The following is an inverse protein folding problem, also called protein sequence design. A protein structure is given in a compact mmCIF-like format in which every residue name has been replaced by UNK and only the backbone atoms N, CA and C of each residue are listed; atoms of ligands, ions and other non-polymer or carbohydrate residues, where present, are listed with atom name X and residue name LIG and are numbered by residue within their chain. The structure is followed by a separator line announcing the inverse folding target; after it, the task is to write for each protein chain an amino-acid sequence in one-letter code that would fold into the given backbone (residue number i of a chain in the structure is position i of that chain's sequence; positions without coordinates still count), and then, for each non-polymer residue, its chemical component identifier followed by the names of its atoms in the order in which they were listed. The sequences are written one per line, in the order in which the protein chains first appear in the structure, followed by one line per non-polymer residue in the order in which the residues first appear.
data_IF_483736319027
#
_entry.id   IF_483736319027
#
_cell.length_a   1.000
_cell.length_b   1.000
_cell.length_c   1.000
_cell.angle_alpha   90.00
_cell.angle_beta   90.00
_cell.angle_gamma   90.00
#
_symmetry.space_group_name_H-M   'P 1'
#
loop_
_entity.id
_entity.type
_entity.pdbx_description
1 polymer ?
#
# COMPACT_ATOMS: atom_id res chain seq x y z
N UNK A 1 33.95 -10.73 -67.65
CA UNK A 1 33.66 -10.74 -66.36
C UNK A 1 32.99 -9.63 -66.13
N UNK A 2 31.64 -9.14 -65.98
CA UNK A 2 31.03 -8.16 -65.01
C UNK A 2 30.47 -7.82 -64.07
N UNK A 3 30.42 -7.54 -63.13
CA UNK A 3 29.97 -7.85 -61.79
C UNK A 3 28.89 -6.28 -61.97
N UNK A 4 27.86 -6.68 -62.00
CA UNK A 4 26.76 -5.62 -61.76
C UNK A 4 26.26 -5.68 -60.02
N UNK A 5 27.00 -4.48 -59.49
CA UNK A 5 26.24 -3.88 -58.34
C UNK A 5 25.02 -3.34 -57.94
N UNK A 6 24.20 -4.68 -57.06
CA UNK A 6 22.70 -3.60 -57.00
C UNK A 6 22.90 -3.31 -55.98
N UNK A 7 22.87 -1.44 -55.69
CA UNK A 7 22.27 -0.43 -54.45
C UNK A 7 21.00 -1.07 -54.34
N UNK A 8 20.74 -1.25 -53.01
CA UNK A 8 19.56 -1.14 -52.81
C UNK A 8 19.49 -0.35 -51.67
N UNK A 9 18.67 0.81 -52.45
CA UNK A 9 18.47 2.42 -51.90
C UNK A 9 16.40 2.01 -50.93
N UNK A 10 16.91 1.67 -50.03
CA UNK A 10 16.02 2.11 -48.99
C UNK A 10 15.50 3.41 -48.94
N UNK A 11 13.82 3.20 -49.29
CA UNK A 11 13.21 4.52 -48.76
C UNK A 11 12.83 4.09 -47.62
N UNK A 12 13.22 5.02 -46.60
CA UNK A 12 12.56 5.34 -45.36
C UNK A 12 11.45 5.89 -45.14
N UNK A 13 10.56 5.49 -45.41
CA UNK A 13 8.80 5.83 -45.76
C UNK A 13 8.52 6.23 -43.62
N UNK A 14 8.59 6.82 -43.84
CA UNK A 14 7.93 7.54 -41.85
C UNK A 14 6.74 7.18 -41.60
N UNK A 15 6.79 6.03 -41.08
CA UNK A 15 5.18 5.98 -40.31
C UNK A 15 5.25 6.84 -39.08
N UNK A 16 4.37 8.07 -39.83
CA UNK A 16 3.77 8.60 -38.17
C UNK A 16 2.63 7.85 -37.86
N UNK A 17 3.08 7.21 -36.96
CA UNK A 17 2.23 6.40 -36.09
C UNK A 17 1.20 7.28 -35.89
N UNK A 18 -0.13 7.10 -36.10
CA UNK A 18 -1.33 7.43 -35.73
C UNK A 18 -1.60 7.54 -34.72
N UNK A 19 -1.48 8.37 -33.72
CA UNK A 19 -2.07 8.32 -32.27
C UNK A 19 -3.13 8.27 -32.58
N UNK A 20 -3.95 7.22 -31.81
CA UNK A 20 -5.75 7.63 -31.82
C UNK A 20 -5.90 8.26 -31.54
N UNK A 21 -7.29 8.76 -32.24
CA UNK A 21 -8.00 10.27 -31.57
C UNK A 21 -8.60 9.75 -30.00
N UNK A 22 -8.02 10.02 -28.84
CA UNK A 22 -8.72 10.08 -27.76
C UNK A 22 -9.96 11.09 -27.49
N UNK A 23 -11.18 10.67 -26.86
CA UNK A 23 -11.93 11.81 -26.70
C UNK A 23 -11.12 12.39 -25.53
N UNK A 24 -11.50 13.71 -26.22
CA UNK A 24 -11.02 15.38 -25.70
C UNK A 24 -11.66 15.61 -24.40
N UNK A 25 -12.51 14.67 -23.85
CA UNK A 25 -12.67 14.94 -21.89
C UNK A 25 -12.08 15.92 -21.24
N UNK A 26 -10.55 15.24 -21.48
CA UNK A 26 -10.04 15.99 -20.33
C UNK A 26 -8.59 16.54 -20.97
N UNK A 27 -8.42 18.04 -20.48
CA UNK A 27 -7.47 18.61 -20.92
C UNK A 27 -6.30 18.42 -20.29
N UNK A 28 -4.95 17.90 -20.72
CA UNK A 28 -3.91 17.12 -20.38
C UNK A 28 -2.79 17.95 -19.81
N UNK A 29 -3.01 19.82 -19.64
CA UNK A 29 -2.58 20.96 -19.30
C UNK A 29 -3.13 21.23 -17.61
N UNK A 30 -4.32 20.98 -18.04
CA UNK A 30 -5.60 21.36 -16.96
C UNK A 30 -6.67 20.49 -16.55
N UNK A 31 -5.91 19.00 -16.12
CA UNK A 31 -7.08 17.95 -15.53
C UNK A 31 -7.96 18.51 -14.80
N UNK A 32 -7.44 19.39 -13.85
CA UNK A 32 -8.88 19.50 -12.62
C UNK A 32 -10.28 20.34 -13.46
N UNK A 33 -9.69 20.91 -14.88
CA UNK A 33 -10.85 21.53 -15.20
C UNK A 33 -12.00 19.96 -15.71
N UNK A 34 -11.83 18.84 -15.65
CA UNK A 34 -12.13 17.91 -15.81
C UNK A 34 -13.11 16.94 -14.61
N UNK A 35 -12.99 17.50 -13.57
CA UNK A 35 -12.62 16.93 -11.91
C UNK A 35 -14.09 17.21 -12.06
N UNK A 36 -14.69 16.06 -11.48
CA UNK A 36 -16.60 16.26 -10.76
C UNK A 36 -16.82 17.31 -10.28
N UNK A 37 -18.14 17.82 -10.46
CA UNK A 37 -18.44 19.71 -9.86
C UNK A 37 -19.52 19.00 -8.82
N UNK A 38 -19.61 17.48 -8.78
CA UNK A 38 -20.68 17.16 -7.84
C UNK A 38 -19.78 15.83 -7.14
N UNK A 39 -19.53 15.93 -6.28
CA UNK A 39 -18.67 14.87 -4.95
C UNK A 39 -19.66 13.38 -5.95
N UNK A 40 -19.26 12.43 -6.12
CA UNK A 40 -19.80 11.07 -6.52
C UNK A 40 -20.63 10.65 -4.74
N UNK A 41 -21.98 10.31 -4.82
CA UNK A 41 -22.84 9.59 -3.80
C UNK A 41 -22.02 8.24 -2.99
N UNK A 42 -21.11 7.81 -3.81
CA UNK A 42 -20.38 6.07 -3.49
C UNK A 42 -19.12 6.85 -4.70
N UNK A 43 -17.85 5.66 -4.02
CA UNK A 43 -17.10 5.70 -5.25
C UNK A 43 -17.68 3.74 -5.61
N UNK A 44 -16.46 4.26 -6.46
CA UNK A 44 -17.15 2.42 -7.43
C UNK A 44 -15.91 1.76 -5.92
N UNK A 45 -16.14 0.56 -5.88
CA UNK A 45 -15.18 -0.37 -5.47
C UNK A 45 -13.78 0.05 -5.52
N UNK A 46 -12.55 -0.20 -4.90
CA UNK A 46 -11.22 0.40 -5.75
C UNK A 46 -11.08 -0.80 -5.82
N UNK A 47 -10.74 -1.07 -7.42
CA UNK A 47 -9.62 -1.85 -8.33
C UNK A 47 -8.76 -2.44 -7.42
N UNK A 48 -8.92 -3.22 -6.43
CA UNK A 48 -7.79 -4.15 -5.83
C UNK A 48 -8.32 -5.61 -7.00
N UNK A 49 -7.22 -5.44 -6.97
CA UNK A 49 -7.23 -7.06 -8.29
C UNK A 49 -8.39 -8.14 -8.11
N UNK A 50 -9.48 -7.89 -8.25
CA UNK A 50 -10.61 -8.81 -8.32
C UNK A 50 -10.36 -10.25 -8.07
N UNK A 51 -9.22 -10.84 -8.69
CA UNK A 51 -8.81 -12.08 -8.61
C UNK A 51 -8.37 -12.52 -7.61
N UNK A 52 -7.89 -11.74 -6.33
CA UNK A 52 -7.42 -11.97 -5.17
C UNK A 52 -8.47 -11.66 -3.94
N UNK A 53 -9.37 -11.61 -3.75
CA UNK A 53 -10.11 -11.40 -2.75
C UNK A 53 -9.95 -11.57 -1.28
N UNK A 54 -8.62 -11.81 -1.13
CA UNK A 54 -8.05 -12.32 -0.15
C UNK A 54 -6.54 -11.24 0.19
N UNK A 55 -5.43 -10.65 0.71
CA UNK A 55 -4.35 -10.48 0.59
C UNK A 55 -3.50 -11.92 0.57
N UNK A 56 -2.76 -11.57 -0.75
CA UNK A 56 -1.88 -12.85 -0.86
C UNK A 56 -0.92 -13.15 0.12
N UNK A 57 -0.54 -12.60 0.98
CA UNK A 57 1.23 -12.69 1.58
C UNK A 57 0.33 -12.71 3.13
N UNK A 58 -1.05 -12.88 3.53
CA UNK A 58 -1.27 -12.94 5.04
C UNK A 58 -1.18 -14.28 5.46
N UNK A 59 -0.43 -13.95 6.51
CA UNK A 59 0.18 -15.00 6.88
C UNK A 59 1.52 -16.18 6.47
N UNK A 60 1.93 -15.44 4.98
CA UNK A 60 2.42 -16.40 4.41
C UNK A 60 3.77 -16.05 4.15
N UNK A 61 4.37 -14.80 4.80
CA UNK A 61 5.55 -14.36 4.99
C UNK A 61 6.29 -15.25 5.85
N UNK A 62 7.63 -15.16 5.76
CA UNK A 62 8.47 -16.78 6.37
C UNK A 62 9.74 -15.48 6.84
N UNK A 63 10.39 -16.03 8.20
CA UNK A 63 11.33 -15.13 8.86
C UNK A 63 12.77 -15.98 8.35
N UNK A 64 13.37 -15.04 7.83
CA UNK A 64 14.95 -15.88 7.02
C UNK A 64 15.63 -17.06 8.12
N UNK A 65 15.95 -18.22 7.44
CA UNK A 65 16.25 -19.05 8.63
C UNK A 65 17.44 -18.87 9.58
N UNK A 66 17.27 -19.68 10.80
CA UNK A 66 18.64 -18.85 11.81
C UNK A 66 19.64 -19.27 11.20
N UNK A 67 20.02 -20.44 10.25
CA UNK A 67 21.37 -20.74 9.06
C UNK A 67 22.06 -19.25 8.59
N UNK A 68 20.95 -18.63 8.55
CA UNK A 68 21.57 -17.55 7.95
C UNK A 68 22.00 -16.19 9.10
N UNK A 69 22.68 -16.43 10.02
CA UNK A 69 23.07 -15.62 10.77
C UNK A 69 24.07 -14.22 10.14
N UNK A 70 24.60 -14.66 9.07
CA UNK A 70 25.06 -13.39 8.15
C UNK A 70 24.24 -13.73 6.57
N UNK A 71 23.68 -12.78 6.66
CA UNK A 71 23.30 -12.29 4.78
C UNK A 71 24.08 -11.61 4.14
N UNK A 72 25.21 -11.13 4.56
CA UNK A 72 26.34 -10.51 3.56
C UNK A 72 27.31 -11.63 3.56
N UNK A 73 27.72 -12.85 3.91
CA UNK A 73 28.36 -13.81 3.65
C UNK A 73 27.48 -15.42 4.24
N UNK A 74 26.39 -15.42 2.86
CA UNK A 74 25.15 -16.64 3.32
C UNK A 74 26.65 -18.34 3.06
N UNK A 75 26.02 -18.76 4.42
CA UNK A 75 27.25 -20.07 4.29
C UNK A 75 25.99 -21.01 3.15
N UNK A 76 26.50 -21.76 2.52
CA UNK A 76 25.75 -22.64 1.82
C UNK A 76 24.38 -23.20 2.72
N UNK A 77 24.89 -23.63 3.77
CA UNK A 77 23.57 -23.93 4.40
C UNK A 77 22.64 -22.81 4.62
N UNK A 78 22.71 -21.94 4.63
CA UNK A 78 21.79 -20.57 4.70
C UNK A 78 21.13 -20.64 3.01
N UNK A 79 21.71 -20.91 2.15
CA UNK A 79 21.56 -20.39 0.65
C UNK A 79 20.31 -21.70 0.27
N UNK A 80 20.74 -22.80 0.31
CA UNK A 80 19.95 -24.05 0.94
C UNK A 80 18.29 -24.12 1.80
N UNK A 81 18.71 -23.35 2.45
CA UNK A 81 17.65 -23.30 3.44
C UNK A 81 16.56 -22.31 3.31
N UNK A 82 17.20 -21.40 2.44
CA UNK A 82 16.15 -20.02 2.08
C UNK A 82 15.75 -20.44 0.23
N UNK A 83 16.65 -21.54 0.03
CA UNK A 83 15.96 -22.10 -1.22
C UNK A 83 14.73 -22.95 -1.36
N UNK A 84 14.74 -23.85 0.39
CA UNK A 84 13.57 -24.97 0.67
C UNK A 84 12.48 -24.11 1.41
N UNK A 85 12.57 -22.88 1.23
CA UNK A 85 11.52 -21.70 1.91
C UNK A 85 10.43 -21.30 1.06
N UNK A 86 11.00 -21.74 -0.69
CA UNK A 86 10.35 -21.32 -1.92
C UNK A 86 8.75 -21.50 -2.22
N UNK A 87 8.20 -22.11 -1.37
CA UNK A 87 6.75 -22.68 -1.75
C UNK A 87 5.46 -21.87 -1.31
N UNK A 88 5.42 -20.95 -1.19
CA UNK A 88 4.61 -19.93 0.24
C UNK A 88 3.84 -19.03 -0.70
N UNK A 89 4.39 -18.04 -1.39
CA UNK A 89 3.88 -16.99 -2.11
C UNK A 89 4.02 -16.65 -3.54
N UNK A 90 3.61 -17.05 -4.15
CA UNK A 90 3.58 -16.75 -5.84
C UNK A 90 2.92 -15.13 -6.53
N UNK A 91 3.45 -14.50 -5.64
CA UNK A 91 2.70 -12.88 -5.38
C UNK A 91 3.58 -11.52 -6.17
N UNK A 92 4.83 -11.69 -6.00
CA UNK A 92 6.10 -11.02 -6.46
C UNK A 92 6.60 -11.66 -7.42
N UNK A 93 7.49 -10.94 -8.20
CA UNK A 93 8.99 -12.07 -8.81
C UNK A 93 9.65 -12.51 -7.94
N UNK A 94 9.46 -12.88 -6.18
CA UNK A 94 10.13 -13.03 -5.30
C UNK A 94 8.76 -13.27 -3.94
N UNK A 95 9.36 -13.74 -2.44
CA UNK A 95 8.94 -13.59 -1.69
C UNK A 95 9.24 -12.52 -1.02
N UNK A 96 8.33 -12.08 0.06
CA UNK A 96 8.08 -11.05 1.29
C UNK A 96 8.51 -12.32 2.03
N UNK A 97 10.34 -11.60 3.01
CA UNK A 97 10.53 -12.70 4.09
C UNK A 97 10.92 -11.75 5.30
N UNK A 98 10.79 -11.84 6.65
CA UNK A 98 11.14 -11.16 7.67
C UNK A 98 12.90 -11.41 8.04
N UNK A 99 13.50 -10.42 8.11
CA UNK A 99 15.08 -10.65 8.73
C UNK A 99 15.30 -11.67 9.72
N UNK A 100 14.77 -11.34 10.71
CA UNK A 100 14.60 -12.03 11.85
C UNK A 100 13.04 -11.67 12.21
N UNK A 101 13.11 -12.32 13.78
CA UNK A 101 12.13 -11.57 14.62
C UNK A 101 11.47 -10.83 15.21
N UNK A 102 12.71 -9.97 14.64
CA UNK A 102 12.11 -7.99 15.01
C UNK A 102 11.13 -7.51 14.58
N UNK A 103 10.47 -7.82 14.25
CA UNK A 103 8.72 -7.20 13.70
C UNK A 103 8.06 -7.95 14.85
N UNK A 104 7.08 -7.74 15.40
CA UNK A 104 6.12 -8.34 16.25
C UNK A 104 4.80 -8.26 14.48
N UNK A 105 4.10 -8.78 15.44
CA UNK A 105 2.96 -9.73 15.03
C UNK A 105 2.07 -8.57 13.71
N UNK A 106 1.42 -7.46 14.70
CA UNK A 106 1.57 -6.64 14.08
C UNK A 106 2.26 -5.44 12.76
N UNK A 107 3.07 -5.35 13.25
CA UNK A 107 4.17 -5.16 11.89
C UNK A 107 3.88 -6.19 10.53
N UNK A 108 4.58 -7.26 11.22
CA UNK A 108 4.57 -8.19 10.20
C UNK A 108 3.06 -8.04 9.01
N UNK A 109 2.21 -8.12 9.68
CA UNK A 109 0.72 -8.18 9.41
C UNK A 109 1.05 -6.68 8.22
N UNK A 110 1.50 -5.56 9.10
CA UNK A 110 1.15 -3.77 8.64
C UNK A 110 2.09 -4.62 6.78
N UNK A 111 3.16 -5.02 6.88
CA UNK A 111 4.34 -5.10 6.06
C UNK A 111 3.55 -5.68 5.22
N UNK A 112 2.71 -7.32 4.87
CA UNK A 112 2.50 -7.99 4.19
C UNK A 112 0.87 -7.12 3.52
N UNK A 113 0.35 -6.48 4.26
CA UNK A 113 -0.71 -5.40 3.73
C UNK A 113 -0.29 -4.40 3.28
N UNK A 114 0.94 -3.39 3.30
CA UNK A 114 1.73 -2.64 2.47
C UNK A 114 2.39 -3.45 0.98
N UNK A 115 2.93 -4.37 1.18
CA UNK A 115 3.29 -5.00 -0.05
C UNK A 115 1.96 -5.47 -0.45
N UNK A 116 1.16 -5.49 -0.82
CA UNK A 116 -0.01 -5.91 -1.54
C UNK A 116 -0.62 -4.68 -1.91
N UNK A 117 -0.40 -3.83 -0.84
CA UNK A 117 -1.06 -2.60 -1.43
C UNK A 117 -0.32 -1.63 -3.05
N UNK A 118 1.16 -2.06 -2.25
CA UNK A 118 2.40 -1.72 -3.62
C UNK A 118 1.99 -2.45 -4.96
N UNK A 119 1.89 -4.29 -4.74
CA UNK A 119 1.70 -4.61 -5.74
C UNK A 119 0.21 -3.91 -6.51
N UNK A 120 -0.62 -3.78 -6.19
CA UNK A 120 -2.06 -2.68 -6.55
C UNK A 120 -1.86 -1.60 -7.24
N UNK A 121 -1.33 -0.78 -6.53
CA UNK A 121 -0.56 0.17 -7.07
C UNK A 121 0.48 -0.28 -8.25
N UNK A 122 1.09 -0.80 -8.24
CA UNK A 122 2.27 -1.17 -9.76
C UNK A 122 1.41 -1.32 -10.29
N UNK A 123 0.27 -2.43 -10.48
CA UNK A 123 -0.71 -2.68 -11.50
C UNK A 123 -1.62 -1.64 -12.03
N UNK A 124 -1.30 -0.36 -11.60
CA UNK A 124 -1.90 0.80 -12.14
C UNK A 124 -0.93 1.43 -13.03
N UNK A 125 0.54 1.71 -12.81
CA UNK A 125 1.32 2.27 -12.91
C UNK A 125 1.87 1.20 -14.20
N UNK A 126 1.82 0.22 -14.15
CA UNK A 126 2.60 -1.00 -14.89
C UNK A 126 1.77 -1.08 -16.56
N UNK A 127 1.15 -0.03 -16.82
CA UNK A 127 0.80 0.27 -18.39
C UNK A 127 0.96 1.50 -18.94
N UNK A 128 0.97 0.98 -20.44
CA UNK A 128 0.85 2.25 -21.10
C UNK A 128 -0.08 3.01 -20.96
N UNK A 129 -0.51 4.40 -20.88
CA UNK A 129 -1.81 5.56 -20.44
C UNK A 129 -2.66 5.30 -21.52
N UNK A 130 -3.96 4.89 -21.82
CA UNK A 130 -4.90 4.73 -22.36
C UNK A 130 -5.80 5.74 -22.86
N UNK A 131 -6.29 6.32 -21.81
CA UNK A 131 -7.15 7.68 -22.11
C UNK A 131 -6.25 9.31 -21.49
N UNK A 132 -7.51 9.96 -21.88
CA UNK A 132 -6.60 11.55 -21.20
C UNK A 132 -6.30 11.73 -20.09
N UNK A 133 -7.07 11.29 -19.14
CA UNK A 133 -7.02 11.23 -17.68
C UNK A 133 -5.44 10.48 -17.45
N UNK A 134 -5.03 9.09 -17.90
CA UNK A 134 -3.64 8.36 -17.45
C UNK A 134 -3.16 9.25 -17.92
N UNK A 135 -3.06 10.20 -19.51
CA UNK A 135 -1.89 10.41 -19.60
C UNK A 135 -1.91 12.05 -19.15
N UNK A 136 -2.54 12.68 -18.39
CA UNK A 136 -2.47 13.82 -17.71
C UNK A 136 -1.58 13.44 -16.73
N UNK A 137 -2.07 12.28 -15.40
CA UNK A 137 -1.47 12.06 -14.84
C UNK A 137 0.21 11.77 -14.95
N UNK A 138 0.56 11.19 -16.45
CA UNK A 138 2.14 10.79 -16.78
C UNK A 138 2.58 12.06 -17.03
N UNK A 139 1.69 13.08 -17.52
CA UNK A 139 2.08 14.48 -17.90
C UNK A 139 3.06 14.80 -16.46
N UNK A 140 2.26 15.06 -15.58
CA UNK A 140 2.39 16.00 -13.78
C UNK A 140 3.11 15.46 -13.35
N UNK A 141 3.41 13.47 -13.01
CA UNK A 141 4.31 13.20 -12.53
C UNK A 141 5.67 12.51 -12.81
N UNK A 142 5.90 12.40 -14.29
CA UNK A 142 7.09 11.36 -14.97
C UNK A 142 6.98 12.85 -15.72
N UNK A 143 6.43 13.33 -16.73
CA UNK A 143 6.87 15.19 -17.67
C UNK A 143 5.97 15.08 -18.50
N UNK A 144 5.85 15.86 -19.43
CA UNK A 144 4.98 16.27 -21.12
C UNK A 144 6.02 15.48 -22.05
N UNK A 145 7.31 14.84 -21.53
CA UNK A 145 8.35 14.00 -22.86
C UNK A 145 7.98 12.72 -22.43
N UNK A 146 6.95 12.35 -21.44
CA UNK A 146 6.97 10.92 -20.61
C UNK A 146 7.41 9.76 -21.84
N UNK A 147 7.09 9.98 -23.16
CA UNK A 147 6.96 8.62 -23.72
C UNK A 147 8.34 8.63 -24.44
N UNK A 148 9.12 9.46 -24.14
CA UNK A 148 10.69 8.62 -24.22
C UNK A 148 11.22 7.82 -23.43
N UNK A 149 10.63 7.99 -21.76
CA UNK A 149 10.84 6.87 -21.13
C UNK A 149 10.13 5.80 -20.41
N UNK A 150 8.88 6.34 -21.18
CA UNK A 150 7.37 5.71 -20.92
C UNK A 150 7.55 3.76 -20.87
N UNK A 151 8.60 3.29 -21.65
CA UNK A 151 8.94 1.82 -21.70
C UNK A 151 9.86 1.39 -20.50
N UNK A 152 10.78 1.76 -20.40
CA UNK A 152 11.71 2.08 -18.73
C UNK A 152 10.45 1.95 -17.82
N UNK A 153 9.69 3.12 -17.44
CA UNK A 153 8.62 3.49 -16.18
C UNK A 153 7.72 1.80 -16.18
N UNK A 154 6.73 1.42 -17.27
CA UNK A 154 5.88 0.33 -17.40
C UNK A 154 6.92 -0.74 -16.93
N UNK A 155 8.30 -1.56 -17.54
CA UNK A 155 8.79 -2.29 -17.20
C UNK A 155 9.55 -2.80 -15.94
N UNK A 156 9.53 -1.42 -15.33
CA UNK A 156 10.22 -1.26 -14.06
C UNK A 156 8.80 -1.46 -12.95
N UNK A 157 7.56 -0.94 -13.21
CA UNK A 157 6.87 -1.36 -12.10
C UNK A 157 6.29 -3.24 -12.73
N UNK A 158 6.12 -3.31 -14.46
CA UNK A 158 5.65 -4.92 -14.37
C UNK A 158 6.98 -5.68 -13.54
N UNK A 159 8.53 -5.74 -13.40
CA UNK A 159 9.24 -6.47 -12.68
C UNK A 159 8.22 -6.86 -11.19
N UNK A 160 7.70 -5.96 -10.41
CA UNK A 160 6.93 -6.19 -9.72
C UNK A 160 5.60 -7.26 -9.36
N UNK A 161 5.19 -6.96 -10.39
CA UNK A 161 3.67 -7.68 -10.95
C UNK A 161 4.32 -8.86 -11.83
N UNK A 162 5.48 -9.52 -12.39
CA UNK A 162 6.32 -10.33 -12.77
C UNK A 162 6.17 -11.55 -11.76
N UNK A 163 4.66 -12.83 -11.82
CA UNK A 163 4.71 -13.96 -11.35
C UNK A 163 5.17 -14.62 -12.01
N UNK A 164 6.65 -15.01 -11.64
CA UNK A 164 7.81 -16.29 -12.75
C UNK A 164 7.31 -17.00 -11.81
N UNK A 165 7.30 -18.18 -12.34
CA UNK A 165 7.95 -19.67 -12.02
C UNK A 165 8.93 -20.23 -11.56
N UNK A 166 9.91 -18.90 -11.51
CA UNK A 166 10.98 -18.69 -11.59
C UNK A 166 11.02 -17.91 -10.52
N UNK A 167 11.63 -17.88 -9.16
CA UNK A 167 11.97 -16.68 -8.53
C UNK A 167 12.93 -16.12 -8.94
N UNK A 168 12.83 -14.92 -9.14
CA UNK A 168 14.34 -13.66 -9.41
C UNK A 168 15.04 -13.25 -8.35
N UNK A 169 14.42 -12.93 -7.33
CA UNK A 169 14.80 -12.48 -5.89
C UNK A 169 13.73 -12.65 -5.09
N UNK A 170 14.54 -12.44 -3.75
CA UNK A 170 13.60 -12.20 -2.52
C UNK A 170 13.64 -10.73 -2.10
N UNK A 171 12.39 -10.40 -1.53
CA UNK A 171 12.90 -9.46 -0.35
C UNK A 171 12.48 -9.43 1.10
N UNK A 172 13.70 -8.68 1.54
CA UNK A 172 14.26 -9.08 2.92
C UNK A 172 13.91 -8.16 4.08
N UNK A 173 12.50 -8.21 4.10
CA UNK A 173 11.91 -6.56 5.15
C UNK A 173 13.08 -6.88 6.36
N UNK A 174 13.00 -5.52 7.18
CA UNK A 174 13.34 -5.44 8.53
C UNK A 174 12.57 -4.12 9.00
N UNK A 175 12.04 -4.23 10.83
CA UNK A 175 11.52 -3.28 11.37
C UNK A 175 12.71 -3.12 11.96
N UNK A 176 14.01 -3.24 12.03
CA UNK A 176 15.00 -2.52 12.87
C UNK A 176 15.72 -1.64 11.76
N UNK A 177 16.46 -0.62 12.45
CA UNK A 177 17.12 0.06 11.84
C UNK A 177 18.42 -0.72 11.37
N UNK A 178 18.98 -1.22 10.29
CA UNK A 178 20.02 -2.38 10.39
C UNK A 178 21.51 -1.63 10.09
N UNK A 179 20.85 -0.38 9.10
CA UNK A 179 22.50 0.60 8.88
C UNK A 179 22.63 1.54 9.66
N UNK A 180 21.30 1.84 10.63
CA UNK A 180 21.74 3.06 11.53
C UNK A 180 21.08 4.59 10.82
N UNK A 181 20.35 4.18 9.69
CA UNK A 181 20.20 5.24 8.32
C UNK A 181 18.91 5.91 8.95
N UNK A 182 18.04 4.97 10.03
CA UNK A 182 16.60 6.31 9.74
C UNK A 182 17.07 7.20 10.84
N UNK A 183 17.95 7.61 11.81
CA UNK A 183 18.55 8.34 12.23
C UNK A 183 19.05 9.73 11.83
N UNK A 184 19.84 9.22 10.63
CA UNK A 184 20.54 10.26 9.47
C UNK A 184 19.67 10.62 8.67
N UNK A 185 18.56 10.37 8.63
CA UNK A 185 16.94 10.29 7.98
C UNK A 185 16.23 11.78 8.87
N UNK A 186 16.84 11.57 9.86
CA UNK A 186 15.59 12.20 10.93
C UNK A 186 15.73 14.03 10.53
N UNK A 187 14.46 14.66 10.20
CA UNK A 187 14.73 15.44 9.06
C UNK A 187 14.04 15.54 7.73
N UNK A 188 13.99 14.64 7.21
CA UNK A 188 13.17 14.01 6.07
C UNK A 188 11.71 13.19 6.54
N UNK A 189 10.75 12.93 5.63
CA UNK A 189 9.94 12.30 5.59
C UNK A 189 9.87 10.47 5.36
N UNK A 190 11.09 10.36 5.81
CA UNK A 190 10.90 9.04 4.74
C UNK A 190 10.86 7.76 5.87
N UNK A 191 10.10 7.03 5.70
CA UNK A 191 9.31 5.76 5.57
C UNK A 191 10.27 4.47 5.74
N UNK A 192 11.61 4.73 5.40
CA UNK A 192 12.45 3.16 5.52
C UNK A 192 13.65 3.53 4.12
N UNK A 193 14.47 2.85 4.07
CA UNK A 193 15.23 2.27 2.85
C UNK A 193 15.82 1.42 2.40
N UNK A 194 16.29 0.80 1.04
CA UNK A 194 16.31 -0.22 0.48
C UNK A 194 17.97 -0.41 -0.20
N UNK A 195 18.23 -1.29 -0.28
CA UNK A 195 19.72 -1.60 -0.68
C UNK A 195 19.34 -3.57 -1.67
N UNK A 196 20.46 -3.10 -2.22
CA UNK A 196 21.00 -4.37 -2.55
C UNK A 196 21.93 -4.99 -2.37
N UNK A 197 22.14 -6.54 -1.99
CA UNK A 197 23.23 -7.00 -1.66
C UNK A 197 23.78 -8.04 -2.41
N UNK A 198 25.11 -7.91 -2.86
CA UNK A 198 25.32 -8.83 -4.01
C UNK A 198 26.17 -9.86 -3.06
N UNK A 199 25.29 -11.10 -2.54
CA UNK A 199 26.44 -12.52 -1.59
C UNK A 199 27.18 -12.98 -2.82
N UNK A 200 27.96 -14.08 -2.47
CA UNK A 200 29.05 -14.48 -2.68
C UNK A 200 28.13 -15.81 -3.45
N UNK A 201 28.45 -16.46 -4.47
CA UNK A 201 28.01 -17.35 -5.88
C UNK A 201 26.58 -16.76 -6.40
N UNK A 202 26.68 -15.13 -6.71
CA UNK A 202 26.30 -14.79 -7.53
C UNK A 202 24.39 -14.53 -6.98
N UNK A 203 24.13 -15.00 -5.88
CA UNK A 203 22.76 -14.53 -5.27
C UNK A 203 22.98 -12.96 -4.82
N UNK A 204 21.64 -12.47 -5.06
CA UNK A 204 21.30 -10.95 -4.79
C UNK A 204 20.42 -10.63 -4.06
N UNK A 205 20.78 -10.43 -2.85
CA UNK A 205 19.50 -10.09 -1.49
C UNK A 205 19.42 -8.73 -1.87
N UNK A 206 17.60 -8.20 -2.11
CA UNK A 206 17.04 -7.18 -1.77
C UNK A 206 16.39 -6.94 -0.47
N UNK A 207 16.81 -5.98 0.39
CA UNK A 207 16.77 -5.47 1.20
C UNK A 207 16.06 -4.09 1.20
N UNK A 208 15.08 -4.43 2.47
CA UNK A 208 14.09 -3.01 2.82
C UNK A 208 14.06 -2.90 4.56
N UNK A 209 14.09 -1.67 4.94
CA UNK A 209 14.35 -1.16 6.35
C UNK A 209 13.42 -0.48 6.21
N UNK A 210 12.25 -0.75 7.02
CA UNK A 210 11.10 0.34 7.46
C UNK A 210 11.56 1.41 8.74
N UNK A 211 11.87 2.34 8.98
CA UNK A 211 11.69 3.47 9.85
C UNK A 211 10.63 3.27 11.03
N UNK A 212 10.73 3.58 12.56
CA UNK A 212 9.40 3.59 13.17
C UNK A 212 8.06 4.01 12.70
N UNK A 213 8.38 5.58 11.83
CA UNK A 213 7.38 6.40 11.50
C UNK A 213 6.58 6.00 10.47
N UNK A 214 6.69 4.87 9.52
CA UNK A 214 6.35 4.25 8.51
C UNK A 214 4.92 3.91 9.17
N UNK A 215 5.32 2.85 10.32
CA UNK A 215 4.43 2.03 10.75
C UNK A 215 2.47 2.84 11.55
N UNK A 216 2.89 4.17 11.12
CA UNK A 216 1.91 5.13 11.47
C UNK A 216 1.17 5.75 10.62
N UNK A 217 1.85 5.09 9.00
CA UNK A 217 1.09 5.34 7.96
C UNK A 217 -0.26 4.75 7.62
N UNK A 218 -1.08 5.18 7.03
CA UNK A 218 -2.66 4.09 6.69
C UNK A 218 -1.92 3.23 5.41
N UNK A 219 -2.80 2.32 5.56
CA UNK A 219 -2.98 1.64 4.44
C UNK A 219 -3.75 2.62 3.50
N UNK A 220 -3.64 1.51 2.01
CA UNK A 220 -4.23 2.49 0.77
C UNK A 220 -5.87 2.38 1.10
N UNK A 221 -6.50 1.51 1.57
CA UNK A 221 -7.57 1.08 2.07
C UNK A 221 -7.99 1.98 2.85
N UNK A 222 -7.59 1.98 4.01
CA UNK A 222 -7.82 3.52 5.14
C UNK A 222 -7.82 4.62 4.10
N UNK A 223 -6.89 4.80 3.22
CA UNK A 223 -6.71 6.40 3.01
C UNK A 223 -7.79 6.26 1.79
N UNK A 224 -8.46 5.04 1.30
CA UNK A 224 -9.55 4.90 0.39
C UNK A 224 -11.04 5.48 1.08
N UNK A 225 -10.92 4.23 2.27
CA UNK A 225 -11.95 4.78 3.43
C UNK A 225 -12.01 6.37 3.86
N UNK A 226 -11.53 7.08 3.79
CA UNK A 226 -11.12 8.38 4.49
C UNK A 226 -11.42 9.52 3.58
N UNK A 227 -10.82 9.10 2.38
CA UNK A 227 -11.18 9.93 1.32
C UNK A 227 -12.75 9.52 0.75
N UNK A 228 -13.12 8.52 0.67
CA UNK A 228 -14.81 7.93 0.42
C UNK A 228 -15.87 8.97 1.41
N UNK A 229 -15.59 8.71 2.63
CA UNK A 229 -16.51 9.39 3.48
C UNK A 229 -16.24 11.10 4.09
N UNK A 230 -14.77 11.61 3.07
CA UNK A 230 -15.24 13.28 3.25
C UNK A 230 -15.93 13.54 1.66
N UNK A 231 -15.67 12.71 0.81
CA UNK A 231 -16.65 12.90 -0.29
C UNK A 231 -17.97 12.56 0.04
N UNK A 232 -18.37 11.92 0.28
CA UNK A 232 -20.27 11.76 1.00
C UNK A 232 -20.42 12.52 1.97
N UNK A 233 -19.52 13.63 2.67
CA UNK A 233 -19.83 15.26 2.99
C UNK A 233 -19.63 15.93 2.21
N UNK A 234 -19.47 16.01 1.11
CA UNK A 234 -19.10 16.86 0.12
C UNK A 234 -17.77 17.91 0.02
N UNK A 235 -16.74 17.41 0.81
CA UNK A 235 -15.63 17.46 0.56
C UNK A 235 -14.54 17.09 -0.27
N UNK A 236 -14.45 17.53 -1.22
CA UNK A 236 -13.15 17.21 -2.38
C UNK A 236 -11.61 17.29 -1.70
N UNK A 237 -10.98 17.70 -0.68
CA UNK A 237 -9.99 18.04 -0.42
C UNK A 237 -9.02 17.23 -0.47
N UNK A 238 -9.30 15.84 -0.10
CA UNK A 238 -8.51 14.51 0.19
C UNK A 238 -8.63 13.77 -1.24
N UNK A 239 -9.54 14.38 -1.95
CA UNK A 239 -9.49 13.49 -3.51
C UNK A 239 -8.62 14.34 -4.41
N UNK A 240 -8.52 16.05 -4.43
CA UNK A 240 -8.40 16.76 -5.09
C UNK A 240 -6.73 17.07 -4.67
N UNK A 241 -6.90 16.67 -3.34
CA UNK A 241 -4.78 16.80 -3.11
C UNK A 241 -3.75 15.97 -2.65
N UNK A 242 -3.07 15.38 -3.81
CA UNK A 242 -2.42 14.22 -3.53
C UNK A 242 -1.51 14.00 -1.95
N UNK A 243 -1.16 14.96 -1.55
CA UNK A 243 -0.32 14.67 -0.46
C UNK A 243 -1.17 14.30 0.43
N UNK A 244 -2.47 14.34 0.89
CA UNK A 244 -3.71 13.24 1.84
C UNK A 244 -4.13 11.60 1.20
N UNK A 245 -3.13 11.44 0.26
CA UNK A 245 -2.75 9.99 -0.36
C UNK A 245 -1.30 9.17 -0.09
N UNK A 246 -1.12 9.63 0.39
CA UNK A 246 0.12 8.72 1.19
C UNK A 246 -0.20 7.91 2.08
N UNK A 247 -0.01 7.14 1.65
CA UNK A 247 0.25 5.01 2.59
C UNK A 247 1.33 4.19 2.37
N UNK A 248 0.70 3.18 3.26
CA UNK A 248 2.15 2.24 3.34
C UNK A 248 2.44 1.77 2.08
N UNK A 249 1.80 1.72 1.15
CA UNK A 249 1.46 1.12 0.13
C UNK A 249 2.60 1.63 -0.82
N UNK A 250 2.82 3.25 -0.81
CA UNK A 250 3.17 3.95 -2.16
C UNK A 250 4.26 4.07 -1.14
N UNK A 251 4.28 4.08 -0.11
CA UNK A 251 6.53 4.32 0.47
C UNK A 251 6.60 2.94 0.63
N UNK A 252 6.18 1.82 0.66
CA UNK A 252 6.67 0.22 0.26
C UNK A 252 7.48 0.26 -1.25
N UNK A 253 6.26 1.05 -1.93
CA UNK A 253 6.75 0.91 -3.55
C UNK A 253 7.74 1.75 -3.81
N UNK A 254 8.18 2.91 -3.22
CA UNK A 254 8.94 3.49 -3.34
C UNK A 254 10.55 3.13 -2.89
N UNK A 255 10.20 2.23 -2.11
CA UNK A 255 11.67 1.14 -1.27
C UNK A 255 11.80 0.46 -2.63
N UNK A 256 10.53 -0.98 -2.94
CA UNK A 256 11.01 -1.82 -4.16
C UNK A 256 11.34 -0.69 -5.32
N UNK A 257 11.41 0.55 -5.48
CA UNK A 257 12.54 0.72 -6.77
C UNK A 257 13.71 0.99 -6.63
N UNK A 258 13.86 1.11 -5.40
CA UNK A 258 15.57 1.02 -5.42
C UNK A 258 16.56 -0.44 -5.64
N UNK A 259 15.76 -1.13 -5.34
CA UNK A 259 15.96 -2.55 -5.90
C UNK A 259 16.47 -2.84 -7.18
N UNK A 260 17.98 -3.25 -7.12
CA UNK A 260 18.43 -3.79 -8.16
C UNK A 260 17.36 -4.71 -9.07
N UNK A 261 16.90 -5.58 -8.37
CA UNK A 261 16.11 -6.16 -9.33
C UNK A 261 14.82 -6.03 -9.91
N UNK A 262 13.96 -4.90 -9.40
CA UNK A 262 13.30 -3.68 -9.46
C UNK A 262 13.45 -2.45 -10.42
N UNK A 263 14.53 -1.77 -9.88
CA UNK A 263 14.66 -0.43 -11.05
C UNK A 263 15.59 -0.94 -11.67
N UNK A 264 15.49 -0.84 -13.04
CA UNK A 264 16.58 -1.15 -13.74
C UNK A 264 16.86 0.83 -14.81
N UNK A 265 17.54 1.23 -15.05
CA UNK A 265 19.08 1.08 -14.35
C UNK A 265 18.45 1.50 -12.90
N UNK A 266 19.29 1.25 -12.01
CA UNK A 266 19.40 1.61 -10.73
C UNK A 266 18.52 2.87 -10.67
N UNK A 267 17.73 3.03 -9.41
CA UNK A 267 16.46 4.26 -8.87
C UNK A 267 17.09 4.67 -8.26
N UNK A 268 17.15 6.03 -7.90
CA UNK A 268 17.92 6.57 -6.28
C UNK A 268 16.76 7.61 -6.36
N UNK A 269 16.81 8.53 -5.20
CA UNK A 269 16.27 9.93 -5.18
C UNK A 269 16.68 10.80 -5.17
N UNK A 270 16.30 11.33 -7.17
CA UNK A 270 16.69 11.98 -7.88
C UNK A 270 16.57 14.12 -6.82
N UNK A 271 17.42 14.58 -6.86
CA UNK A 271 17.39 16.19 -6.64
C UNK A 271 16.72 17.03 -7.50
N UNK A 272 15.87 18.00 -6.80
CA UNK A 272 15.25 18.87 -7.38
C UNK A 272 16.03 20.00 -8.31
N UNK A 273 17.78 20.07 -7.84
CA UNK A 273 18.94 20.38 -8.38
C UNK A 273 19.28 19.76 -9.72
N UNK A 274 19.48 19.94 -10.76
CA UNK A 274 20.60 19.61 -11.93
C UNK A 274 22.50 19.27 -11.83
N UNK A 275 22.60 19.63 -10.61
CA UNK A 275 23.86 19.51 -9.90
C UNK A 275 23.79 18.21 -8.86
N UNK A 276 24.12 16.70 -9.15
CA UNK A 276 24.23 15.78 -8.65
C UNK A 276 24.36 16.00 -7.34
N UNK A 277 23.55 15.64 -6.39
CA UNK A 277 23.78 15.31 -4.46
C UNK A 277 23.70 16.74 -4.21
N UNK A 278 23.13 18.06 -4.57
CA UNK A 278 23.01 19.41 -3.95
C UNK A 278 21.45 19.66 -4.11
N UNK A 279 21.15 20.03 -3.15
CA UNK A 279 19.81 20.47 -2.50
C UNK A 279 18.41 20.11 -2.17
N UNK A 280 17.63 20.13 -2.33
CA UNK A 280 16.55 19.22 -1.68
C UNK A 280 16.07 18.00 -2.94
N UNK A 281 15.63 16.84 -2.48
CA UNK A 281 15.26 15.70 -3.32
C UNK A 281 14.13 15.98 -3.26
N UNK A 282 13.73 15.51 -4.86
CA UNK A 282 12.12 15.04 -5.37
C UNK A 282 11.21 14.50 -4.34
N UNK A 283 10.88 14.68 -3.43
CA UNK A 283 10.25 13.78 -2.61
C UNK A 283 8.57 14.65 -2.48
N UNK A 284 7.59 13.84 -1.94
CA UNK A 284 6.31 14.16 -2.19
C UNK A 284 5.90 14.71 -3.50
N UNK A 285 4.30 14.70 -3.68
CA UNK A 285 4.00 14.88 -5.18
C UNK A 285 4.28 16.29 -5.23
N UNK A 286 4.72 17.25 -4.97
CA UNK A 286 5.09 18.54 -4.90
C UNK A 286 6.49 18.49 -5.85
N UNK A 287 6.94 17.62 -5.24
CA UNK A 287 9.05 17.81 -5.14
C UNK A 287 8.81 16.84 -6.69
N UNK A 288 8.46 15.93 -7.02
CA UNK A 288 8.01 15.24 -8.08
C UNK A 288 7.05 15.60 -9.07
N UNK A 289 6.49 16.45 -9.09
CA UNK A 289 5.80 17.49 -10.09
C UNK A 289 6.77 18.26 -10.61
N UNK A 290 7.25 18.88 -9.66
CA UNK A 290 8.31 19.96 -9.52
C UNK A 290 9.69 19.66 -10.64
N UNK A 291 10.15 18.00 -10.54
CA UNK A 291 11.25 17.34 -11.20
C UNK A 291 10.40 17.29 -12.53
N UNK A 292 9.46 16.60 -13.00
CA UNK A 292 8.82 16.13 -13.88
C UNK A 292 8.48 17.68 -14.98
N UNK A 293 8.68 18.76 -14.35
CA UNK A 293 8.33 19.50 -14.99
C UNK A 293 9.57 20.12 -15.67
N UNK A 294 10.75 20.35 -15.34
CA UNK A 294 11.88 20.58 -16.09
C UNK A 294 12.03 20.55 -17.15
N UNK A 295 12.86 21.40 -17.79
CA UNK A 295 12.87 21.80 -19.61
C UNK A 295 13.88 20.63 -20.11
N UNK A 296 13.41 20.11 -20.96
CA UNK A 296 13.50 19.42 -22.48
C UNK A 296 15.43 19.48 -22.19
N UNK A 297 15.35 20.75 -22.45
CA UNK A 297 17.06 21.14 -22.73
C UNK A 297 17.87 20.78 -21.78
N UNK A 298 18.05 20.51 -20.91
CA UNK A 298 18.60 19.90 -19.56
C UNK A 298 18.42 18.27 -19.55
N UNK A 299 18.00 17.65 -20.11
CA UNK A 299 17.85 16.28 -19.84
C UNK A 299 16.35 15.76 -19.97
N UNK A 300 15.53 16.63 -19.99
CA UNK A 300 13.83 16.27 -19.68
C UNK A 300 13.54 15.91 -18.19
N UNK A 301 12.35 16.11 -18.18
CA UNK A 301 11.24 15.63 -16.49
C UNK A 301 11.37 14.03 -16.50
N UNK A 302 11.32 13.82 -17.51
CA UNK A 302 10.89 11.80 -17.91
C UNK A 302 12.06 11.50 -17.65
N UNK A 303 13.41 11.90 -17.85
CA UNK A 303 14.30 11.27 -17.74
C UNK A 303 14.81 11.39 -16.18
N UNK A 304 15.05 12.37 -15.68
CA UNK A 304 14.99 12.28 -14.40
C UNK A 304 14.09 11.88 -13.41
N UNK A 305 12.87 11.60 -13.61
CA UNK A 305 11.33 11.21 -13.28
C UNK A 305 11.81 9.72 -13.31
N UNK A 306 12.00 9.49 -14.56
CA UNK A 306 12.61 7.80 -14.95
C UNK A 306 13.72 7.00 -14.07
N UNK A 307 14.40 7.97 -13.25
CA UNK A 307 15.67 7.51 -12.33
C UNK A 307 15.11 8.12 -10.97
N UNK A 308 13.95 8.44 -10.51
CA UNK A 308 13.35 9.00 -9.01
C UNK A 308 12.36 7.98 -8.41
N UNK A 309 12.62 7.42 -7.27
CA UNK A 309 12.05 6.17 -6.89
C UNK A 309 10.32 6.85 -6.89
N UNK A 310 10.41 8.11 -6.14
CA UNK A 310 9.01 8.57 -5.76
C UNK A 310 8.26 9.20 -6.93
N UNK A 311 8.98 8.79 -7.86
CA UNK A 311 8.40 9.71 -9.47
C UNK A 311 7.00 8.10 -9.81
N UNK A 312 7.87 6.88 -9.55
CA UNK A 312 7.06 5.55 -9.61
C UNK A 312 6.05 5.73 -8.70
N UNK A 313 6.21 5.76 -8.05
CA UNK A 313 5.07 5.98 -6.14
C UNK A 313 4.03 7.00 -6.79
N UNK A 314 4.49 7.93 -7.00
CA UNK A 314 3.35 9.13 -7.30
C UNK A 314 2.54 8.88 -8.40
N UNK A 315 3.23 8.32 -9.29
CA UNK A 315 2.73 7.99 -10.40
C UNK A 315 1.48 6.46 -10.55
N UNK A 316 2.33 6.01 -9.98
CA UNK A 316 0.84 4.57 -9.46
C UNK A 316 -0.21 5.00 -8.27
N UNK A 317 0.16 6.02 -7.26
CA UNK A 317 -0.95 6.05 -6.39
C UNK A 317 -1.63 7.24 -6.72
N UNK A 318 -1.55 8.26 -8.04
CA UNK A 318 -2.50 8.98 -8.26
C UNK A 318 -2.80 8.71 -9.54
N UNK A 319 -2.67 7.64 -10.33
CA UNK A 319 -3.10 6.87 -11.35
C UNK A 319 -5.01 6.14 -10.33
N UNK A 320 -4.23 5.40 -9.51
CA UNK A 320 -5.16 4.88 -8.57
C UNK A 320 -6.34 5.47 -8.51
N UNK A 321 -6.07 6.79 -6.93
CA UNK A 321 -6.61 7.22 -6.61
C UNK A 321 -7.50 8.42 -7.73
N UNK A 322 -7.28 8.70 -8.87
CA UNK A 322 -7.51 9.63 -10.03
C UNK A 322 -8.66 8.30 -10.41
N UNK A 323 -8.48 7.15 -10.53
CA UNK A 323 -9.58 5.81 -11.01
C UNK A 323 -10.69 6.61 -10.02
N UNK A 324 -10.26 5.82 -9.07
CA UNK A 324 -11.15 5.48 -7.44
C UNK A 324 -12.20 7.13 -7.77
N UNK A 325 -11.94 8.23 -7.56
CA UNK A 325 -12.06 9.29 -7.53
C UNK A 325 -12.74 10.34 -8.27
N UNK A 326 -12.17 10.19 -9.37
CA UNK A 326 -12.56 11.07 -10.88
C UNK A 326 -11.83 12.20 -10.31
N UNK A 327 -11.15 12.54 -9.58
CA UNK A 327 -11.07 13.80 -8.97
C UNK A 327 -9.26 13.98 -9.47
N UNK A 328 -8.31 14.56 -10.19
CA UNK A 328 -7.14 14.65 -10.61
C UNK A 328 -6.78 14.91 -9.49
N UNK A 329 -5.35 14.13 -9.03
CA UNK A 329 -4.28 14.28 -7.66
C UNK A 329 -3.68 15.40 -8.23
N UNK A 330 -3.42 16.56 -7.55
CA UNK A 330 -3.14 17.70 -7.79
C UNK A 330 -2.14 17.69 -6.78
N UNK A 331 -0.62 18.09 -7.17
CA UNK A 331 0.32 18.44 -5.77
C UNK A 331 -0.15 19.63 -4.97
N UNK A 332 -0.24 19.91 -4.06
CA UNK A 332 -0.13 20.96 -3.20
C UNK A 332 0.08 22.27 -3.69
N UNK A 333 -0.71 23.18 -3.73
CA UNK A 333 -0.07 24.33 -4.10
C UNK A 333 0.36 25.33 -2.70
N UNK A 334 1.72 25.21 -3.07
CA UNK A 334 2.68 25.91 -1.80
C UNK A 334 3.78 25.21 -1.24
N UNK A 335 3.98 24.24 -1.54
CA UNK A 335 5.62 23.80 -1.58
C UNK A 335 6.48 23.58 -2.41
N UNK A 336 6.85 25.11 -3.14
CA UNK A 336 8.16 25.31 -4.00
C UNK A 336 9.06 25.49 -3.22
N UNK A 337 10.00 23.90 -2.93
CA UNK A 337 11.25 23.27 -2.40
C UNK A 337 11.38 23.92 -0.67
N UNK A 338 10.14 23.59 -0.31
CA UNK A 338 10.37 23.59 1.20
C UNK A 338 9.85 21.64 1.19
N UNK A 339 10.38 21.13 1.73
CA UNK A 339 10.12 19.85 2.48
C UNK A 339 8.42 19.91 2.83
N UNK A 340 7.83 19.87 2.34
CA UNK A 340 6.16 19.44 2.74
C UNK A 340 6.45 19.06 3.65
N UNK A 341 5.84 20.42 5.10
CA UNK A 341 5.53 20.00 6.14
C UNK A 341 4.84 19.07 6.22
N UNK A 342 5.31 17.57 6.74
CA UNK A 342 4.86 16.16 6.29
C UNK A 342 3.76 15.82 7.45
N UNK A 343 2.00 16.40 6.79
CA UNK A 343 1.40 15.88 7.89
C UNK A 343 1.36 15.09 7.80
N UNK A 344 1.83 14.36 8.96
CA UNK A 344 1.75 12.53 9.31
C UNK A 344 0.00 13.27 10.25
N UNK A 345 -0.81 12.06 9.92
CA UNK A 345 -1.92 11.93 10.78
C UNK A 345 -1.59 10.74 12.00
N UNK A 346 -0.97 11.55 13.21
CA UNK A 346 -0.35 10.61 13.86
C UNK A 346 -2.02 10.45 14.82
N UNK A 347 -2.35 8.98 14.80
CA UNK A 347 -3.78 8.27 15.82
C UNK A 347 -3.28 8.51 17.14
N UNK A 348 -4.02 9.59 17.77
CA UNK A 348 -4.04 9.82 19.00
C UNK A 348 -5.14 9.16 20.02
N UNK A 349 -5.13 8.31 19.70
CA UNK A 349 -6.99 7.15 19.61
C UNK A 349 -8.21 8.03 20.20
N UNK A 350 -9.04 7.39 20.68
CA UNK A 350 -10.36 8.36 20.73
C UNK A 350 -9.86 8.82 21.53
N UNK A 351 -11.41 10.42 21.83
CA UNK A 351 -11.62 11.23 22.71
C UNK A 351 -12.35 11.04 23.40
N UNK A 352 -12.13 11.02 24.57
CA UNK A 352 -13.95 10.87 25.33
C UNK A 352 -14.25 12.54 25.63
N UNK A 353 -15.20 12.71 25.25
CA UNK A 353 -15.65 14.43 24.53
C UNK A 353 -14.69 14.92 24.00
N UNK A 354 -14.92 16.72 24.60
CA UNK A 354 -13.96 18.09 23.93
C UNK A 354 -12.44 17.42 24.39
N UNK A 355 -11.75 16.97 23.27
CA UNK A 355 -10.24 16.93 23.86
C UNK A 355 -9.58 18.28 23.95
N UNK A 356 -8.97 18.35 24.71
CA UNK A 356 -7.95 19.52 25.55
C UNK A 356 -6.86 19.46 24.76
N UNK A 357 -6.38 20.53 24.41
CA UNK A 357 -4.73 21.09 23.27
C UNK A 357 -4.04 20.55 24.61
N UNK A 358 -3.89 20.34 25.86
CA UNK A 358 -2.95 19.57 27.02
C UNK A 358 -2.71 18.20 26.86
N UNK A 359 -3.95 17.72 26.39
CA UNK A 359 -4.32 16.53 26.30
C UNK A 359 -3.63 15.80 24.80
N UNK A 360 -4.01 16.72 23.54
CA UNK A 360 -3.82 16.19 22.79
C UNK A 360 -2.05 16.54 22.37
N UNK A 361 -1.52 17.61 22.80
CA UNK A 361 0.36 17.59 22.93
C UNK A 361 0.45 16.64 23.60
N UNK A 362 0.21 15.77 24.91
CA UNK A 362 0.47 15.07 25.66
C UNK A 362 1.08 13.66 24.49
N UNK A 363 -0.58 13.14 23.80
CA UNK A 363 -0.57 12.28 23.57
C UNK A 363 0.23 11.97 22.12
N UNK A 364 -0.03 13.47 21.44
CA UNK A 364 1.09 13.74 20.45
C UNK A 364 2.41 13.19 20.83
N UNK A 365 2.99 13.79 21.63
CA UNK A 365 4.45 13.75 21.98
C UNK A 365 4.94 12.54 22.82
N UNK A 366 3.80 11.38 23.33
CA UNK A 366 3.94 10.27 23.56
C UNK A 366 4.22 9.13 22.39
N UNK A 367 3.25 9.42 21.94
CA UNK A 367 3.44 8.92 20.22
C UNK A 367 4.56 9.26 19.30
N UNK A 368 5.07 10.78 19.43
CA UNK A 368 6.34 10.94 18.64
C UNK A 368 7.69 10.42 19.60
N UNK A 369 7.13 10.69 20.99
CA UNK A 369 8.79 10.07 21.58
C UNK A 369 8.90 8.73 21.68
N UNK A 370 7.51 7.62 21.39
CA UNK A 370 7.33 6.03 20.90
C UNK A 370 8.15 5.49 19.95
N UNK A 371 7.94 6.74 18.54
CA UNK A 371 9.10 6.28 17.65
C UNK A 371 10.46 6.54 17.95
N UNK A 372 10.89 6.88 19.03
CA UNK A 372 12.45 7.28 18.99
C UNK A 372 13.08 6.19 20.24
N UNK A 373 12.33 5.32 20.81
CA UNK A 373 12.31 4.54 21.83
C UNK A 373 12.34 3.22 21.29
N UNK A 374 13.24 1.85 21.53
CA UNK A 374 13.23 0.50 21.19
C UNK A 374 11.68 0.35 21.54
N UNK A 375 11.49 -0.70 20.97
CA UNK A 375 9.81 -1.06 21.43
C UNK A 375 10.14 -1.41 23.19
N UNK A 376 9.40 -1.40 24.04
CA UNK A 376 9.96 -1.96 25.29
C UNK A 376 9.63 -3.06 25.43
N UNK A 377 10.51 -3.68 26.07
CA UNK A 377 10.89 -5.14 26.25
C UNK A 377 9.56 -5.42 27.32
N UNK A 378 9.20 -6.23 26.66
CA UNK A 378 7.67 -6.79 27.28
C UNK A 378 8.03 -7.13 29.20
N UNK A 379 7.77 -6.18 29.89
CA UNK A 379 7.35 -6.99 31.38
C UNK A 379 6.00 -6.76 31.57
N UNK A 380 5.61 -8.09 31.07
CA UNK A 380 4.16 -8.67 31.09
C UNK A 380 3.77 -8.67 32.73
N UNK A 381 2.98 -7.71 33.28
CA UNK A 381 2.48 -7.89 34.04
C UNK A 381 0.93 -6.62 34.09
N UNK A 382 -0.30 -6.79 33.40
CA UNK A 382 -0.95 -6.14 33.65
C UNK A 382 -2.74 -6.36 34.71
N UNK A 383 -2.66 -5.63 35.50
CA UNK A 383 -3.72 -5.95 36.65
C UNK A 383 -5.37 -5.40 35.47
N UNK A 384 -5.46 -4.30 34.84
CA UNK A 384 -6.28 -3.90 34.41
C UNK A 384 -6.16 -3.38 32.59
N UNK A 385 -7.14 -3.18 31.76
CA UNK A 385 -6.89 -2.48 30.57
C UNK A 385 -6.10 -1.10 30.87
N UNK A 386 -6.80 -0.65 32.60
CA UNK A 386 -6.03 0.90 32.29
C UNK A 386 -4.45 0.30 32.44
N UNK A 387 -3.70 -0.23 32.55
CA UNK A 387 -2.38 -0.83 33.22
C UNK A 387 -1.53 -0.79 31.90
N UNK A 388 -1.91 -1.16 30.59
CA UNK A 388 -1.48 -1.21 29.60
C UNK A 388 -1.29 0.32 28.34
N UNK A 389 -0.04 0.37 28.29
CA UNK A 389 0.37 1.75 27.68
C UNK A 389 0.44 1.42 26.20
N UNK A 390 0.25 2.64 25.50
CA UNK A 390 -0.20 2.71 23.84
C UNK A 390 1.03 2.49 23.28
N UNK A 391 2.51 2.48 23.15
CA UNK A 391 3.63 2.11 22.23
C UNK A 391 3.46 0.97 21.31
N UNK A 392 2.89 -0.25 21.45
CA UNK A 392 2.67 -1.46 21.21
C UNK A 392 1.98 -1.94 20.09
N UNK A 393 1.01 -1.30 19.69
CA UNK A 393 0.11 -1.55 18.72
C UNK A 393 -0.04 -0.41 17.58
N UNK A 394 1.11 0.31 17.16
CA UNK A 394 0.92 1.27 16.26
C UNK A 394 0.32 0.52 14.56
N UNK A 395 -1.23 0.73 14.32
CA UNK A 395 -1.66 0.60 13.51
C UNK A 395 -3.24 0.09 13.61
N UNK A 396 -4.04 1.19 13.36
CA UNK A 396 -5.64 1.42 12.95
C UNK A 396 -6.54 0.52 13.85
N UNK A 397 -7.03 1.35 15.05
CA UNK A 397 -8.07 1.08 15.57
C UNK A 397 -8.28 -0.27 16.33
N UNK A 398 -6.81 -1.17 16.75
CA UNK A 398 -7.21 -2.03 17.99
C UNK A 398 -7.09 -1.40 19.13
N UNK A 399 -7.91 -2.08 20.12
CA UNK A 399 -7.97 -1.96 21.36
C UNK A 399 -7.33 -2.37 22.55
N UNK A 400 -6.90 -1.53 23.63
CA UNK A 400 -5.72 -2.70 24.60
C UNK A 400 -7.08 -3.47 25.55
N UNK A 401 -6.34 -4.66 25.67
CA UNK A 401 -6.97 -5.35 26.66
C UNK A 401 -5.95 -6.22 27.28
N UNK A 402 -6.30 -6.11 28.92
CA UNK A 402 -5.53 -7.40 29.84
C UNK A 402 -6.06 -8.22 30.00
N UNK A 403 -5.38 -9.24 28.82
CA UNK A 403 -5.96 -10.75 29.03
C UNK A 403 -5.28 -11.16 29.75
N UNK A 404 -5.65 -12.63 30.65
CA UNK A 404 -4.67 -13.36 31.46
C UNK A 404 -3.52 -12.72 32.24
N UNK A 405 -3.60 -11.20 32.53
CA UNK A 405 -2.54 -10.55 33.15
C UNK A 405 -1.51 -10.19 32.11
N UNK A 406 -1.42 -10.16 30.77
CA UNK A 406 -0.61 -9.80 29.81
C UNK A 406 -1.31 -9.22 29.35
N UNK A 407 -0.53 -7.87 28.43
CA UNK A 407 -0.94 -6.63 27.59
C UNK A 407 -1.27 -7.63 25.98
N UNK A 408 -2.58 -7.55 25.42
CA UNK A 408 -2.56 -7.67 23.99
C UNK A 408 -3.33 -6.68 23.58
N UNK A 409 -3.13 -7.15 22.19
CA UNK A 409 -3.82 -6.33 20.91
C UNK A 409 -5.08 -6.99 20.31
N UNK A 410 -6.59 -6.19 20.68
CA UNK A 410 -7.03 -7.10 20.26
C UNK A 410 -8.41 -6.03 19.69
N UNK A 411 -9.43 -6.94 18.42
CA UNK A 411 -10.17 -6.09 18.15
C UNK A 411 -11.46 -5.49 19.33
N UNK A 412 -11.98 -4.46 19.64
CA UNK A 412 -13.05 -3.76 20.11
C UNK A 412 -13.89 -4.91 20.83
N UNK A 413 -14.13 -5.06 22.51
CA UNK A 413 -15.11 -6.03 22.53
C UNK A 413 -16.66 -5.18 22.22
N UNK A 414 -17.28 -5.86 21.92
CA UNK A 414 -19.15 -4.90 21.26
C UNK A 414 -19.27 -4.25 22.80
N UNK A 415 -19.94 -3.29 22.76
CA UNK A 415 -20.90 -2.87 23.75
C UNK A 415 -21.60 -3.44 24.38
N UNK A 416 -22.02 -4.14 25.44
CA UNK A 416 -23.47 -4.26 25.82
C UNK A 416 -24.14 -3.95 24.75
N UNK A 417 -25.17 -4.85 24.34
CA UNK A 417 -26.44 -4.61 23.22
C UNK A 417 -27.24 -4.02 24.55
N UNK A 418 -27.53 -2.26 24.31
CA UNK A 418 -28.66 -1.70 24.54
C UNK A 418 -29.42 -1.71 22.95
N UNK A 419 -30.54 -2.08 23.19
CA UNK A 419 -31.34 -2.71 22.41
C UNK A 419 -31.48 -1.66 20.72
N UNK A 420 -31.29 -2.39 19.82
CA UNK A 420 -31.33 -1.53 18.43
C UNK A 420 -32.92 -1.86 17.76
N UNK A 421 -34.20 -0.97 17.54
CA UNK A 421 -34.37 -1.02 16.56
C UNK A 421 -34.04 -1.95 15.06
N UNK A 422 -34.58 -2.46 14.65
CA UNK A 422 -33.66 -3.26 13.33
C UNK A 422 -33.85 -2.56 11.76
N UNK A 423 -32.37 -2.14 11.55
CA UNK A 423 -32.45 -2.38 9.93
C UNK A 423 -32.16 -3.54 9.34
N UNK A 424 -32.59 -3.76 8.57
CA UNK A 424 -32.40 -5.49 8.12
C UNK A 424 -31.29 -5.97 7.24
N UNK A 425 -30.38 -7.15 7.54
CA UNK A 425 -29.03 -7.56 7.27
C UNK A 425 -29.89 -8.03 5.53
N UNK A 426 -28.53 -8.12 4.53
CA UNK A 426 -28.21 -8.89 3.66
C UNK A 426 -28.65 -10.79 3.72
N UNK A 427 -29.48 -10.88 2.47
CA UNK A 427 -30.06 -12.11 2.76
C UNK A 427 -31.70 -12.38 3.65
N UNK A 428 -32.47 -11.74 2.87
CA UNK A 428 -33.68 -12.48 3.54
C UNK A 428 -34.26 -13.61 2.02
N UNK A 429 -34.55 -14.61 3.29
CA UNK A 429 -35.12 -16.16 2.78
C UNK A 429 -36.50 -15.07 2.00
N UNK A 430 -37.43 -16.34 1.08
CA UNK A 430 -38.88 -15.88 0.62
C UNK A 430 -39.61 -15.45 1.68
N UNK A 431 -40.70 -14.62 0.96
CA UNK A 431 -41.43 -14.34 2.25
C UNK A 431 -42.30 -15.11 2.90
N UNK A 432 -42.88 -15.59 4.05
CA UNK A 432 -43.23 -16.08 4.80
C UNK A 432 -42.51 -17.22 5.76
N UNK A 433 -41.07 -17.44 5.14
CA UNK A 433 -40.08 -18.06 5.81
C UNK A 433 -40.12 -17.74 7.86
N UNK A 434 -40.17 -18.57 8.78
CA UNK A 434 -40.14 -18.24 10.36
C UNK A 434 -38.50 -18.46 10.96
N UNK A 435 -37.96 -18.00 10.66
CA UNK A 435 -36.72 -18.54 11.65
C UNK A 435 -36.70 -18.14 13.41
N UNK A 436 -36.34 -19.23 13.49
CA UNK A 436 -36.28 -19.32 15.21
C UNK A 436 -34.71 -18.98 15.81
N UNK A 437 -34.09 -18.33 16.75
CA UNK A 437 -33.32 -18.02 17.16
C UNK A 437 -33.20 -19.01 18.24
N UNK A 438 -32.02 -20.11 19.09
CA UNK A 438 -31.50 -20.65 20.16
C UNK A 438 -31.59 -22.00 20.53
N UNK A 439 -32.75 -22.83 19.19
CA UNK A 439 -33.44 -24.25 19.55
C UNK A 439 -32.58 -25.39 19.77
N UNK A 440 -32.74 -26.27 20.44
CA UNK A 440 -31.83 -26.89 20.75
C UNK A 440 -32.35 -28.02 19.40
N UNK A 441 -31.72 -29.23 18.52
CA UNK A 441 -31.66 -30.08 17.80
C UNK A 441 -33.09 -30.92 17.64
N UNK A 442 -33.12 -31.41 19.23
CA UNK A 442 -34.44 -32.10 19.49
C UNK A 442 -35.77 -31.16 19.53
N UNK A 443 -35.80 -30.22 19.80
CA UNK A 443 -36.98 -29.04 20.00
C UNK A 443 -37.08 -28.84 18.24
N UNK A 444 -35.96 -28.82 17.67
CA UNK A 444 -36.42 -28.40 16.40
C UNK A 444 -37.11 -29.25 15.39
N UNK A 445 -36.80 -30.70 16.11
CA UNK A 445 -37.17 -31.98 14.66
C UNK A 445 -38.56 -32.33 15.63
N UNK A 446 -38.74 -32.14 16.86
CA UNK A 446 -39.96 -32.49 17.42
C UNK A 446 -41.43 -31.78 17.91
N UNK A 447 -41.10 -30.08 17.74
CA UNK A 447 -42.10 -29.28 18.14
C UNK A 447 -42.54 -28.58 16.82
N UNK A 448 -41.98 -28.85 15.87
CA UNK A 448 -42.27 -27.47 14.61
C UNK A 448 -42.82 -28.38 13.52
N UNK A 449 -43.99 -27.89 13.02
CA UNK A 449 -44.04 -28.62 12.04
C UNK A 449 -44.01 -27.46 10.85
N UNK A 450 -43.56 -28.00 8.97
CA UNK A 450 -43.54 -26.86 8.17
C UNK A 450 -44.81 -26.92 7.21
N UNK A 451 -45.20 -26.02 6.62
CA UNK A 451 -46.32 -25.66 5.44
C UNK A 451 -45.99 -26.79 4.60
N UNK A 452 -46.35 -27.87 3.96
CA UNK A 452 -46.52 -28.52 2.38
C UNK A 452 -44.67 -29.02 2.33
N UNK A 453 -45.13 -30.61 2.94
CA UNK A 453 -44.22 -31.58 2.36
C UNK A 453 -42.83 -31.02 2.55
N UNK A 454 -42.16 -30.20 3.40
CA UNK A 454 -40.93 -29.78 3.14
C UNK A 454 -40.44 -30.23 4.91
N UNK A 455 -38.94 -30.44 4.65
CA UNK A 455 -38.30 -30.99 6.05
C UNK A 455 -38.13 -29.58 6.87
N UNK A 456 -38.34 -30.00 8.05
CA UNK A 456 -37.24 -29.04 8.97
C UNK A 456 -35.80 -29.93 9.38
N UNK A 457 -35.09 -28.43 9.16
CA UNK A 457 -33.64 -29.22 9.40
C UNK A 457 -32.56 -28.11 10.11
N UNK A 458 -31.78 -28.50 10.96
CA UNK A 458 -30.72 -27.52 11.83
C UNK A 458 -29.47 -26.74 10.85
N UNK A 459 -29.46 -25.71 10.75
CA UNK A 459 -28.25 -25.02 10.32
C UNK A 459 -27.59 -24.44 11.46
N UNK A 460 -26.01 -24.85 11.17
CA UNK A 460 -25.16 -24.52 12.71
C UNK A 460 -24.21 -23.37 11.78
N UNK A 461 -23.91 -21.66 12.44
CA UNK A 461 -23.02 -20.99 11.94
C UNK A 461 -21.85 -21.40 12.24
N UNK A 462 -20.34 -21.11 11.74
CA UNK A 462 -19.31 -21.85 12.01
C UNK A 462 -18.59 -20.84 12.62
N UNK A 463 -19.31 -19.26 13.13
CA UNK A 463 -18.66 -18.49 14.03
C UNK A 463 -19.70 -17.95 15.50
N UNK A 464 -20.98 -18.77 15.91
CA UNK A 464 -21.43 -18.86 17.17
C UNK A 464 -21.93 -20.04 17.20
N UNK A 465 -22.27 -20.34 18.53
CA UNK A 465 -23.40 -21.41 18.77
C UNK A 465 -24.18 -21.42 18.41
N UNK A 466 -25.16 -20.82 17.54
CA UNK A 466 -26.51 -20.12 17.12
C UNK A 466 -27.01 -20.99 15.96
N UNK A 467 -28.00 -22.45 17.11
CA UNK A 467 -28.37 -23.35 15.61
C UNK A 467 -29.98 -22.61 15.53
N UNK A 468 -30.17 -22.88 13.89
CA UNK A 468 -31.28 -21.97 13.46
C UNK A 468 -31.93 -23.38 12.83
N UNK A 469 -33.06 -23.72 12.95
CA UNK A 469 -34.28 -24.23 12.61
C UNK A 469 -35.23 -23.59 11.17
N UNK A 470 -35.16 -24.72 10.38
CA UNK A 470 -35.20 -23.84 8.91
C UNK A 470 -36.27 -24.54 7.81
N UNK A 471 -37.05 -24.91 7.57
CA UNK A 471 -37.98 -25.48 6.84
C UNK A 471 -37.31 -25.67 5.49
N UNK A 472 -36.73 -26.12 4.93
CA UNK A 472 -36.09 -26.57 3.30
C UNK A 472 -37.34 -27.23 2.23
#
# INVERSE_FOLDING_TARGET
MKITSLGLLACLVGLSLAVPHMPRDVDPENPSASDPKTPPSSLKDPPRPQSVGQNPFAGKSVTVPGSCGNLWNPSETCLRDLEAQNENVGTYAGDLKFEDNSCDDGQKLALEIAAWDALTLANFGGKNPQSAKEIATWRAYIGPDFSSQQGRIVDNLRRIQDHRPKKKFDIIASCKDTKGWCKAITGGSVGGYAWTEKGWFGYTFQHITLCPIYFGLDSLEGKFEMIEEALARGDTTYAEIADWQKNKGQYFLHEMMHLDAVGQPHISDQYLSSSENIGPKAYGPAGVYTLAQKDLKRGGGATRASLNADSYAWLANSLYFYDATGYFPRPSEGTKGAEADNIYFVDLGEFEGEAKDAEIEKRFKAEVDSFSSPPPTPTDSCKSDSDCSSPLCAGGGAVYSCVEGSCQCGSPKPPPLSSPSPSPPINTPPPGTKCFEDVSESDCTSKYECPDEKKVGCVKNGLAEITWCTCF
#
